data_IF_766619803683
#
_entry.id   IF_766619803683
#
_cell.length_a   1.000
_cell.length_b   1.000
_cell.length_c   1.000
_cell.angle_alpha   90.00
_cell.angle_beta   90.00
_cell.angle_gamma   90.00
#
_symmetry.space_group_name_H-M   'P 1'
#
loop_
_entity.id
_entity.type
_entity.pdbx_description
1 polymer ?
#
# COMPACT_ATOMS: atom_id res chain seq x y z
N UNK A 1 -10.60 -8.15 -14.42
CA UNK A 1 -10.08 -6.77 -13.71
C UNK A 1 -10.51 -7.50 -12.09
N UNK A 2 -9.19 -7.45 -11.37
CA UNK A 2 -8.82 -7.17 -10.03
C UNK A 2 -9.68 -6.06 -9.22
N UNK A 3 -10.27 -6.65 -8.02
CA UNK A 3 -10.49 -5.67 -7.07
C UNK A 3 -10.29 -6.16 -5.69
N UNK A 4 -9.40 -5.65 -4.60
CA UNK A 4 -9.20 -6.02 -3.00
C UNK A 4 -10.75 -5.92 -2.37
N UNK A 5 -10.68 -6.93 -1.97
CA UNK A 5 -12.71 -7.40 -1.26
C UNK A 5 -11.73 -6.82 0.38
N UNK A 6 -10.81 -7.44 0.73
CA UNK A 6 -10.43 -7.17 2.39
C UNK A 6 -8.53 -7.75 2.51
N UNK A 7 -8.45 -7.18 3.65
CA UNK A 7 -7.22 -7.53 4.37
C UNK A 7 -7.18 -8.15 5.54
N UNK A 8 -6.71 -9.31 5.90
CA UNK A 8 -6.78 -9.59 7.10
C UNK A 8 -5.27 -9.92 7.94
N UNK A 9 -5.07 -9.71 9.02
CA UNK A 9 -3.96 -9.64 9.94
C UNK A 9 -4.09 -10.31 11.46
N UNK A 10 -3.56 -11.36 11.70
CA UNK A 10 -3.40 -11.75 13.37
C UNK A 10 -2.16 -11.88 13.50
N UNK A 11 -1.55 -11.98 15.10
CA UNK A 11 -0.13 -11.88 15.56
C UNK A 11 0.85 -11.14 14.63
N UNK A 12 0.43 -9.93 14.17
CA UNK A 12 1.21 -9.24 13.80
C UNK A 12 1.52 -7.56 14.28
N UNK A 13 2.42 -7.33 14.46
CA UNK A 13 2.60 -6.05 15.12
C UNK A 13 1.61 -5.09 16.64
N UNK A 14 0.31 -4.27 16.34
CA UNK A 14 -0.17 -4.52 17.20
C UNK A 14 -1.61 -5.03 17.52
N UNK A 15 -1.76 -6.45 16.51
CA UNK A 15 -2.83 -6.92 15.82
C UNK A 15 -2.36 -8.31 16.94
N UNK A 16 -3.00 -8.56 17.76
CA UNK A 16 -2.68 -9.98 18.52
C UNK A 16 -4.07 -10.90 18.04
N UNK A 17 -5.19 -10.68 17.50
CA UNK A 17 -6.24 -11.27 17.60
C UNK A 17 -6.32 -11.35 16.01
N UNK A 18 -6.96 -12.19 14.88
CA UNK A 18 -7.26 -11.57 14.12
C UNK A 18 -8.00 -10.45 13.18
N UNK A 19 -7.80 -9.65 12.85
CA UNK A 19 -8.57 -8.59 12.64
C UNK A 19 -8.66 -8.61 11.16
N UNK A 20 -9.88 -8.15 10.08
CA UNK A 20 -9.97 -8.05 9.00
C UNK A 20 -10.51 -6.44 8.75
N UNK A 21 -9.66 -5.84 7.92
CA UNK A 21 -9.78 -4.41 6.89
C UNK A 21 -11.03 -4.94 5.98
N UNK A 22 -12.12 -4.95 5.85
CA UNK A 22 -13.41 -5.12 4.80
C UNK A 22 -13.22 -3.62 3.48
N UNK A 23 -13.51 -3.68 2.39
CA UNK A 23 -12.77 -2.91 1.11
C UNK A 23 -13.87 -2.91 0.31
N UNK A 24 -15.28 -3.48 1.12
CA UNK A 24 -16.33 -4.43 -0.17
C UNK A 24 -17.67 -3.47 0.69
N UNK A 25 -17.20 -2.03 0.01
CA UNK A 25 -18.36 -1.17 0.33
C UNK A 25 -19.48 -1.50 -0.24
N UNK A 26 -20.57 -1.48 1.24
CA UNK A 26 -21.80 -1.62 0.40
C UNK A 26 -22.30 -0.22 0.04
N UNK A 27 -22.07 0.04 -1.36
CA UNK A 27 -22.58 1.87 -2.20
C UNK A 27 -21.71 2.03 -3.57
N UNK A 28 -20.65 0.93 -3.70
CA UNK A 28 -20.04 1.71 -5.04
C UNK A 28 -18.96 2.48 -4.03
N UNK A 29 -19.22 3.00 -3.25
CA UNK A 29 -17.58 3.60 -2.99
C UNK A 29 -16.57 3.05 -3.07
N UNK A 30 -15.38 4.19 -3.53
CA UNK A 30 -13.98 3.79 -4.25
C UNK A 30 -12.88 3.91 -2.69
N UNK A 31 -13.22 4.21 -1.92
CA UNK A 31 -12.12 5.52 -1.09
C UNK A 31 -12.65 4.41 0.43
N UNK A 32 -11.45 3.82 1.36
CA UNK A 32 -11.60 3.20 2.73
C UNK A 32 -10.58 4.40 3.34
N UNK A 33 -11.04 4.74 4.05
CA UNK A 33 -10.05 6.09 4.89
C UNK A 33 -10.54 5.54 6.52
N UNK A 34 -9.24 5.12 6.97
CA UNK A 34 -8.90 4.94 8.37
C UNK A 34 -8.13 5.65 9.63
N UNK A 35 -9.33 6.44 10.38
CA UNK A 35 -8.73 7.25 11.67
C UNK A 35 -8.54 6.41 12.84
N UNK A 36 -7.90 7.03 13.86
CA UNK A 36 -7.17 6.65 14.82
C UNK A 36 -6.44 7.34 15.44
N UNK A 37 -5.89 7.16 16.55
CA UNK A 37 -5.36 7.74 17.48
C UNK A 37 -3.65 7.64 16.83
N UNK A 38 -2.49 8.34 17.23
CA UNK A 38 -1.58 7.43 17.36
C UNK A 38 -1.16 6.46 18.24
N UNK A 39 -0.39 5.88 17.60
CA UNK A 39 0.32 4.34 17.88
C UNK A 39 -1.35 3.37 17.70
N UNK A 40 -1.94 3.58 17.33
CA UNK A 40 -3.88 2.75 17.38
C UNK A 40 -3.40 1.61 16.71
N UNK A 41 -2.08 1.94 15.53
CA UNK A 41 -2.23 0.82 14.37
C UNK A 41 -2.70 0.89 13.07
N UNK A 42 -2.80 2.24 12.77
CA UNK A 42 -3.44 2.52 11.35
C UNK A 42 -2.52 2.16 10.45
N UNK A 43 -0.50 2.65 10.32
CA UNK A 43 0.23 1.89 9.59
C UNK A 43 0.71 0.63 9.69
N UNK A 44 0.15 -0.31 11.01
CA UNK A 44 0.74 -1.26 10.89
C UNK A 44 -0.43 -2.28 9.72
N UNK A 45 -1.45 -1.77 9.37
CA UNK A 45 -2.39 -2.23 8.41
C UNK A 45 -1.55 -2.15 6.77
N UNK A 46 -0.86 -1.02 7.07
CA UNK A 46 -0.59 -0.82 5.25
C UNK A 46 1.13 -1.72 5.34
N UNK A 47 1.55 -1.82 6.55
CA UNK A 47 3.09 -2.48 6.69
C UNK A 47 2.44 -4.34 6.24
N UNK A 48 1.43 -4.88 7.45
CA UNK A 48 0.98 -5.71 6.86
C UNK A 48 0.45 -6.24 5.17
N UNK A 49 0.13 -5.22 4.50
CA UNK A 49 -0.36 -5.85 3.47
C UNK A 49 1.23 -5.44 2.52
N UNK A 50 2.23 -5.03 2.84
CA UNK A 50 3.59 -5.07 2.17
C UNK A 50 4.53 -6.28 2.80
N UNK A 51 3.97 -6.45 3.92
CA UNK A 51 4.79 -8.05 4.65
C UNK A 51 4.02 -8.66 3.37
N UNK A 52 2.85 -9.44 2.82
CA UNK A 52 2.12 -10.02 2.45
C UNK A 52 2.31 -9.79 0.83
N UNK A 53 2.55 -8.96 0.62
CA UNK A 53 3.13 -8.79 -0.65
C UNK A 53 4.65 -8.85 -0.97
N UNK A 54 5.63 -8.57 -0.12
CA UNK A 54 6.79 -8.80 -0.35
C UNK A 54 7.29 -10.38 0.18
N UNK A 55 6.50 -10.97 0.64
CA UNK A 55 6.26 -12.12 1.45
C UNK A 55 6.22 -13.48 -0.22
N UNK A 56 4.83 -13.02 -0.96
CA UNK A 56 4.40 -13.39 -2.27
C UNK A 56 5.52 -13.35 -3.48
N UNK A 57 5.79 -11.97 -3.22
CA UNK A 57 6.92 -12.02 -4.42
C UNK A 57 8.33 -12.29 -3.88
N UNK A 58 8.94 -12.03 -2.65
CA UNK A 58 10.21 -12.67 -2.51
C UNK A 58 10.95 -13.95 -1.96
N UNK A 59 10.00 -14.88 -1.21
CA UNK A 59 10.24 -15.95 -0.79
C UNK A 59 11.03 -17.07 -1.00
N UNK A 60 10.70 -17.05 -2.76
CA UNK A 60 11.95 -17.87 -3.22
C UNK A 60 13.39 -17.18 -2.95
N UNK A 61 13.65 -15.75 -2.88
CA UNK A 61 15.03 -15.03 -2.74
C UNK A 61 15.76 -15.84 -1.73
N UNK A 62 17.06 -16.47 -1.43
CA UNK A 62 17.70 -17.11 -1.04
C UNK A 62 17.98 -15.91 0.26
N UNK A 63 17.70 -14.83 0.11
CA UNK A 63 18.35 -13.45 1.18
C UNK A 63 17.11 -12.86 1.49
N UNK A 64 15.83 -13.26 1.18
CA UNK A 64 14.84 -12.76 1.79
C UNK A 64 14.68 -13.59 3.16
N UNK A 65 13.93 -12.71 3.75
CA UNK A 65 13.10 -13.47 5.20
C UNK A 65 11.72 -13.26 5.12
N UNK A 66 11.02 -14.37 6.26
CA UNK A 66 9.83 -13.77 6.51
C UNK A 66 9.48 -12.86 7.27
N UNK A 67 8.83 -11.66 7.00
CA UNK A 67 8.91 -10.81 7.88
C UNK A 67 7.85 -10.94 9.24
N UNK A 68 8.56 -11.66 9.81
CA UNK A 68 8.09 -12.22 11.26
C UNK A 68 8.13 -11.40 12.38
N UNK A 69 6.77 -10.87 12.72
CA UNK A 69 6.76 -9.58 13.52
C UNK A 69 5.26 -9.86 14.67
N UNK A 70 5.79 -10.52 15.85
CA UNK A 70 4.26 -11.19 16.16
C UNK A 70 4.05 -9.57 17.27
N UNK A 71 2.90 -10.01 17.83
CA UNK A 71 2.39 -9.42 19.04
C UNK A 71 3.25 -9.60 20.49
N UNK A 72 3.68 -8.54 20.59
CA UNK A 72 4.40 -8.81 21.68
C UNK A 72 4.12 -9.01 23.23
N UNK A 73 3.16 -8.08 23.85
CA UNK A 73 2.54 -7.67 24.70
C UNK A 73 1.68 -8.91 25.40
N UNK A 74 1.80 -9.72 25.23
CA UNK A 74 0.96 -10.93 25.32
C UNK A 74 1.65 -12.23 25.44
N UNK A 75 2.00 -12.91 26.55
CA UNK A 75 3.06 -13.79 26.72
C UNK A 75 2.98 -14.94 25.77
N UNK A 76 3.51 -15.79 25.44
CA UNK A 76 3.80 -16.87 24.59
C UNK A 76 3.61 -16.26 22.72
N UNK A 77 2.87 -15.49 22.38
CA UNK A 77 2.86 -14.57 21.27
C UNK A 77 3.63 -14.63 20.41
N UNK A 78 5.05 -14.49 21.04
CA UNK A 78 6.46 -14.32 19.92
C UNK A 78 6.70 -16.03 19.74
N UNK A 79 6.02 -17.23 20.30
CA UNK A 79 6.11 -18.22 19.55
C UNK A 79 4.96 -18.55 18.52
N UNK A 80 3.83 -18.40 18.00
CA UNK A 80 2.68 -18.33 17.47
C UNK A 80 3.30 -17.92 16.43
N UNK A 81 2.10 -18.30 14.86
CA UNK A 81 2.74 -17.97 13.98
C UNK A 81 2.06 -16.54 13.54
N UNK A 82 2.72 -15.39 12.78
CA UNK A 82 1.82 -14.56 12.02
C UNK A 82 1.26 -14.57 10.94
N UNK A 83 -0.18 -14.39 10.80
CA UNK A 83 -1.45 -14.88 9.78
C UNK A 83 -1.48 -13.66 9.22
N UNK A 84 -1.25 -13.62 7.81
CA UNK A 84 -1.61 -12.64 6.99
C UNK A 84 -2.34 -13.04 5.82
N UNK A 85 -3.65 -12.46 5.20
CA UNK A 85 -4.54 -12.68 4.28
C UNK A 85 -5.09 -11.71 3.11
N UNK A 86 -5.64 -12.13 2.02
CA UNK A 86 -6.61 -10.93 1.40
C UNK A 86 -8.10 -12.24 0.57
N UNK A 87 -8.59 -11.16 0.59
CA UNK A 87 -9.62 -11.79 0.08
C UNK A 87 -10.31 -10.40 -1.83
N UNK A 88 -10.22 -11.07 -2.70
CA UNK A 88 -10.43 -10.26 -3.67
C UNK A 88 -11.08 -11.19 -5.02
N UNK A 89 -11.52 -10.26 -5.79
CA UNK A 89 -12.20 -10.82 -7.03
C UNK A 89 -11.81 -10.25 -8.40
N UNK A 90 -11.33 -11.28 -9.43
CA UNK A 90 -11.46 -11.10 -10.89
C UNK A 90 -12.29 -11.64 -11.52
N UNK A 91 -12.58 -10.91 -12.55
CA UNK A 91 -13.51 -11.33 -13.24
C UNK A 91 -14.56 -12.11 -12.83
N UNK A 92 -15.00 -11.32 -11.91
CA UNK A 92 -16.13 -12.40 -10.50
C UNK A 92 -16.39 -13.36 -10.15
N UNK A 93 -15.28 -13.91 -10.01
CA UNK A 93 -14.68 -15.21 -9.53
C UNK A 93 -14.08 -14.48 -8.12
N UNK A 94 -14.42 -14.67 -6.93
CA UNK A 94 -13.58 -14.67 -5.58
C UNK A 94 -12.69 -15.49 -5.28
N UNK A 95 -11.61 -14.93 -4.53
CA UNK A 95 -10.43 -15.84 -4.44
C UNK A 95 -9.85 -15.34 -2.74
N UNK A 96 -9.54 -15.99 -2.06
CA UNK A 96 -8.88 -15.88 -0.80
C UNK A 96 -7.47 -16.83 -0.58
N UNK A 97 -6.94 -15.72 -0.14
CA UNK A 97 -5.12 -16.50 0.08
C UNK A 97 -5.00 -15.74 1.08
N UNK A 98 -4.28 -16.63 1.96
CA UNK A 98 -3.79 -16.48 3.31
C UNK A 98 -2.47 -17.36 3.64
N UNK A 99 -1.88 -17.20 4.53
CA UNK A 99 -0.05 -17.58 4.96
C UNK A 99 -0.48 -17.69 6.39
N UNK A 100 0.29 -18.37 6.81
CA UNK A 100 0.75 -18.28 8.51
C UNK A 100 2.28 -18.70 8.43
N UNK A 101 2.88 -18.40 9.37
CA UNK A 101 4.47 -18.01 8.97
C UNK A 101 5.34 -17.74 10.69
N UNK A 102 6.11 -18.22 10.70
CA UNK A 102 7.28 -18.23 11.89
C UNK A 102 8.42 -17.46 11.20
N UNK A 103 9.26 -16.95 12.05
CA UNK A 103 10.46 -16.59 11.15
C UNK A 103 11.26 -17.43 10.13
N UNK A 104 11.07 -18.65 10.87
CA UNK A 104 12.32 -20.16 10.32
C UNK A 104 10.96 -20.69 9.06
N UNK A 105 9.75 -20.57 8.97
CA UNK A 105 9.10 -21.32 7.94
C UNK A 105 7.28 -21.10 7.86
N UNK A 106 7.30 -21.37 7.01
CA UNK A 106 5.81 -21.01 6.48
C UNK A 106 5.23 -22.38 7.09
N UNK A 107 4.17 -22.16 8.01
CA UNK A 107 3.25 -22.90 9.00
C UNK A 107 1.90 -23.48 8.53
N UNK A 108 1.03 -22.47 7.56
CA UNK A 108 0.35 -22.84 6.93
C UNK A 108 0.21 -21.37 5.56
N UNK A 109 -0.29 -22.15 4.36
CA UNK A 109 -0.92 -21.74 3.12
C UNK A 109 -1.70 -22.04 2.49
N UNK A 110 -3.08 -21.18 2.10
CA UNK A 110 -4.24 -21.52 1.75
C UNK A 110 -4.72 -21.10 0.62
N UNK A 111 -5.15 -21.27 -0.57
CA UNK A 111 -6.00 -20.71 -1.92
C UNK A 111 -7.28 -21.38 -1.80
N UNK A 112 -8.04 -20.40 -2.00
CA UNK A 112 -9.46 -20.86 -2.42
C UNK A 112 -10.46 -20.27 -3.75
N UNK A 113 -11.26 -20.72 -4.08
CA UNK A 113 -12.00 -19.83 -5.19
C UNK A 113 -13.48 -20.12 -5.17
N UNK A 114 -13.67 -18.79 -5.13
CA UNK A 114 -15.53 -18.90 -5.65
C UNK A 114 -16.10 -18.97 -6.85
N UNK A 115 -16.20 -19.38 -7.96
CA UNK A 115 -17.15 -19.42 -8.91
C UNK A 115 -18.08 -18.53 -9.40
N UNK A 116 -18.92 -18.03 -8.50
CA UNK A 116 -20.14 -17.67 -8.85
C UNK A 116 -20.47 -16.99 -7.28
N UNK A 117 -21.17 -16.43 -6.57
CA UNK A 117 -21.72 -15.60 -5.86
C UNK A 117 -22.35 -16.71 -4.85
N UNK A 118 -23.23 -17.50 -5.58
CA UNK A 118 -24.10 -18.85 -4.97
C UNK A 118 -23.07 -19.91 -5.07
N UNK A 119 -21.75 -20.19 -5.40
CA UNK A 119 -21.14 -21.65 -5.37
C UNK A 119 -20.67 -21.38 -4.28
N UNK A 120 -20.11 -22.94 -3.56
CA UNK A 120 -19.56 -22.97 -2.76
C UNK A 120 -17.93 -22.59 -2.89
N UNK A 121 -17.24 -22.01 -2.05
CA UNK A 121 -15.60 -21.78 -1.55
C UNK A 121 -14.75 -23.07 -1.76
N UNK A 122 -14.14 -23.77 -3.30
CA UNK A 122 -13.63 -24.24 -3.42
C UNK A 122 -12.21 -24.60 -3.16
N UNK A 123 -11.46 -25.50 -2.51
CA UNK A 123 -9.98 -25.38 -1.84
C UNK A 123 -9.11 -25.88 -3.41
N UNK A 124 -8.44 -24.57 -3.51
CA UNK A 124 -7.09 -25.18 -4.55
C UNK A 124 -6.40 -25.18 -3.97
N UNK A 125 -5.92 -24.81 -3.02
CA UNK A 125 -4.51 -26.18 -2.29
C UNK A 125 -4.52 -25.23 -0.78
N UNK A 126 -3.90 -26.04 -0.14
CA UNK A 126 -3.70 -26.03 1.36
C UNK A 126 -2.57 -26.87 1.62
N UNK A 127 -1.03 -25.82 2.45
CA UNK A 127 -0.52 -26.67 2.60
C UNK A 127 -0.33 -26.35 4.52
N UNK A 128 0.02 -27.43 4.77
CA UNK A 128 -0.28 -27.48 6.65
C UNK A 128 1.15 -28.17 7.14
N UNK A 129 1.82 -28.42 7.96
CA UNK A 129 2.95 -29.20 8.39
C UNK A 129 3.28 -30.76 8.34
N UNK A 130 1.84 -31.12 7.66
CA UNK A 130 2.06 -32.76 7.03
C UNK A 130 2.40 -32.32 5.51
N UNK A 131 1.91 -31.54 5.00
CA UNK A 131 2.10 -31.06 3.36
C UNK A 131 0.79 -30.55 2.78
N UNK A 132 1.11 -30.68 1.63
CA UNK A 132 -0.29 -30.50 0.72
C UNK A 132 -1.44 -31.31 0.72
N UNK A 133 -2.75 -30.48 0.74
CA UNK A 133 -3.61 -31.58 0.50
C UNK A 133 -4.14 -32.41 -0.80
N UNK A 134 -4.68 -33.87 -1.03
CA UNK A 134 -4.62 -34.26 -1.93
C UNK A 134 -4.92 -34.15 -3.33
N UNK A 135 -6.09 -32.73 -3.04
CA UNK A 135 -6.83 -32.66 -4.23
C UNK A 135 -5.96 -31.34 -5.16
N UNK A 136 -4.30 -30.78 -4.75
CA UNK A 136 -3.99 -29.77 -4.62
C UNK A 136 -3.31 -30.14 -6.29
N UNK A 137 -2.76 -31.22 -6.41
CA UNK A 137 -2.32 -31.51 -7.57
C UNK A 137 -3.02 -31.63 -8.55
N UNK A 138 -4.22 -31.38 -9.25
CA UNK A 138 -5.50 -30.63 -10.30
C UNK A 138 -5.46 -29.63 -10.54
N UNK A 139 -5.03 -28.93 -9.46
CA UNK A 139 -4.30 -27.10 -9.55
C UNK A 139 -2.78 -26.86 -10.03
N UNK A 140 -2.20 -28.09 -10.17
CA UNK A 140 -1.28 -28.28 -10.93
C UNK A 140 0.04 -27.99 -9.09
N UNK A 141 -0.40 -27.92 -7.89
CA UNK A 141 0.47 -27.67 -6.63
C UNK A 141 0.79 -29.56 -6.35
N UNK A 142 1.43 -29.78 -7.17
CA UNK A 142 1.84 -31.09 -6.70
C UNK A 142 3.14 -31.85 -5.23
N UNK A 143 2.74 -32.72 -4.89
CA UNK A 143 3.93 -33.02 -3.70
C UNK A 143 5.27 -32.77 -3.81
N UNK A 144 5.75 -32.73 -5.20
CA UNK A 144 6.69 -32.97 -5.71
C UNK A 144 7.19 -31.69 -5.77
N UNK A 145 6.09 -30.12 -6.50
CA UNK A 145 6.71 -28.82 -5.86
C UNK A 145 7.53 -28.36 -4.57
N UNK A 146 6.28 -28.98 -4.01
CA UNK A 146 6.46 -29.21 -1.97
C UNK A 146 7.84 -29.22 -1.70
N UNK A 147 8.10 -30.37 -1.88
CA UNK A 147 9.68 -31.26 -1.94
C UNK A 147 10.78 -30.33 -2.19
N UNK A 148 10.45 -29.66 -3.46
CA UNK A 148 11.44 -28.74 -3.85
C UNK A 148 11.33 -27.08 -3.52
N UNK A 149 10.70 -26.94 -2.10
CA UNK A 149 10.36 -25.46 -1.54
C UNK A 149 10.87 -25.66 -0.31
N UNK A 150 11.82 -24.90 -0.12
CA UNK A 150 11.97 -24.22 0.77
C UNK A 150 11.13 -24.05 2.28
N UNK A 151 11.62 -24.54 3.59
CA UNK A 151 10.57 -24.16 4.58
C UNK A 151 9.84 -22.78 4.64
N UNK A 152 10.47 -21.70 4.34
CA UNK A 152 10.54 -20.36 4.38
C UNK A 152 9.79 -19.63 3.18
N UNK A 153 9.76 -20.66 2.13
CA UNK A 153 9.22 -20.23 1.17
C UNK A 153 7.61 -20.73 0.55
N UNK A 154 7.03 -19.73 0.51
CA UNK A 154 5.88 -19.90 -0.02
C UNK A 154 5.44 -20.89 -1.58
N UNK A 155 4.26 -21.62 -1.24
CA UNK A 155 3.96 -22.69 -2.42
C UNK A 155 3.42 -21.78 -3.46
N UNK A 156 2.60 -20.70 -3.21
CA UNK A 156 2.10 -19.86 -4.28
C UNK A 156 3.41 -19.37 -5.47
N UNK A 157 4.71 -18.79 -4.46
CA UNK A 157 5.77 -18.28 -5.45
C UNK A 157 6.31 -18.76 -5.98
N UNK A 158 6.16 -20.49 -5.71
CA UNK A 158 7.34 -21.35 -6.45
C UNK A 158 6.55 -22.19 -7.53
N UNK A 159 5.25 -22.01 -7.23
CA UNK A 159 4.18 -22.19 -8.44
C UNK A 159 4.16 -21.34 -9.64
N UNK A 160 4.35 -19.97 -9.35
CA UNK A 160 4.60 -18.63 -10.39
C UNK A 160 5.89 -18.86 -10.71
N UNK A 161 7.05 -19.80 -10.43
CA UNK A 161 7.95 -20.15 -11.43
C UNK A 161 7.54 -21.21 -12.39
N UNK A 162 6.96 -21.82 -11.98
CA UNK A 162 6.75 -23.06 -12.79
C UNK A 162 5.58 -22.75 -13.82
N UNK A 163 4.99 -21.14 -13.37
CA UNK A 163 4.00 -20.68 -14.49
C UNK A 163 2.51 -21.47 -14.40
N UNK A 164 2.34 -21.84 -12.99
CA UNK A 164 0.99 -22.07 -12.08
C UNK A 164 -0.02 -20.60 -12.47
N UNK A 165 -1.35 -21.14 -12.98
CA UNK A 165 -2.40 -19.92 -13.60
C UNK A 165 -2.59 -19.39 -12.05
N UNK A 166 -2.98 -20.66 -10.87
CA UNK A 166 -3.70 -19.63 -9.57
C UNK A 166 -2.45 -18.61 -9.12
N UNK A 167 -0.86 -18.99 -9.35
CA UNK A 167 0.09 -18.37 -8.80
C UNK A 167 0.26 -17.23 -9.41
N UNK A 168 -0.08 -17.45 -11.00
CA UNK A 168 -0.50 -15.94 -11.81
C UNK A 168 -1.54 -15.10 -11.34
N UNK A 169 -2.76 -15.58 -11.08
CA UNK A 169 -3.83 -15.01 -10.22
C UNK A 169 -3.30 -14.07 -9.18
N UNK A 170 -2.61 -14.95 -7.87
CA UNK A 170 -2.58 -13.75 -6.62
C UNK A 170 -1.14 -12.65 -7.28
N UNK A 171 -0.34 -13.06 -8.16
CA UNK A 171 0.61 -12.31 -8.19
C UNK A 171 0.10 -10.93 -9.22
N UNK A 172 -1.03 -11.35 -10.33
CA UNK A 172 -1.89 -10.48 -10.74
C UNK A 172 -2.23 -9.35 -9.99
N UNK A 173 -3.18 -10.05 -8.91
CA UNK A 173 -3.55 -9.25 -7.68
C UNK A 173 -2.56 -8.31 -7.08
N UNK A 174 -1.30 -8.30 -6.70
CA UNK A 174 -0.27 -8.10 -6.09
C UNK A 174 0.24 -6.57 -7.23
N UNK A 175 0.18 -6.93 -8.54
CA UNK A 175 0.57 -6.07 -9.66
C UNK A 175 -0.36 -4.89 -9.48
N UNK A 176 -1.72 -5.12 -9.19
CA UNK A 176 -2.98 -4.06 -9.02
C UNK A 176 -2.85 -3.79 -7.40
N UNK A 177 -1.58 -3.47 -6.84
CA UNK A 177 -1.65 -2.78 -5.58
C UNK A 177 -0.69 -1.90 -5.55
N UNK A 178 -0.85 -0.53 -5.14
CA UNK A 178 0.46 0.28 -4.83
C UNK A 178 0.29 0.65 -3.42
N UNK A 179 1.47 0.35 -2.95
CA UNK A 179 1.41 1.20 -1.33
C UNK A 179 2.49 2.70 -1.42
N UNK A 180 1.81 3.39 -0.80
CA UNK A 180 3.14 4.96 -0.48
C UNK A 180 2.94 4.65 0.70
N UNK A 181 4.19 5.09 1.24
CA UNK A 181 4.08 5.51 2.73
C UNK A 181 5.39 6.53 2.68
N UNK A 182 4.56 7.86 3.41
CA UNK A 182 5.85 8.78 3.34
C UNK A 182 6.89 9.29 3.81
N UNK A 183 6.97 8.58 4.67
CA UNK A 183 8.26 7.99 5.72
C UNK A 183 9.63 7.26 5.09
N UNK A 184 9.57 6.69 3.38
CA UNK A 184 10.64 6.13 2.93
C UNK A 184 11.85 6.60 2.50
N UNK A 185 12.97 6.41 3.66
CA UNK A 185 14.22 6.68 2.65
C UNK A 185 14.48 6.42 1.82
N UNK A 186 13.86 5.74 0.49
CA UNK A 186 14.47 5.35 -0.82
C UNK A 186 15.50 5.88 -1.26
N UNK A 187 16.79 6.13 -1.66
CA UNK A 187 17.37 6.62 -2.67
C UNK A 187 17.12 7.31 -3.86
N UNK A 188 16.18 6.29 -4.64
CA UNK A 188 14.79 6.87 -5.79
C UNK A 188 13.85 7.04 -5.36
N UNK A 189 13.18 7.60 -5.28
CA UNK A 189 11.08 7.35 -4.93
C UNK A 189 10.64 6.91 -6.32
N UNK A 190 10.15 5.29 -6.48
CA UNK A 190 9.22 5.17 -7.15
C UNK A 190 8.70 6.11 -8.15
N UNK A 191 8.32 7.08 -7.98
CA UNK A 191 7.65 7.82 -8.52
C UNK A 191 8.45 8.98 -9.99
N UNK A 192 9.31 9.08 -9.50
CA UNK A 192 10.54 9.33 -10.36
C UNK A 192 10.59 7.97 -11.64
N UNK A 193 10.75 7.46 -11.70
CA UNK A 193 11.45 6.33 -12.21
C UNK A 193 9.69 6.23 -12.91
N UNK A 194 8.53 5.79 -12.51
CA UNK A 194 7.37 5.75 -13.42
C UNK A 194 7.20 7.30 -14.31
N UNK A 195 7.54 8.46 -13.77
CA UNK A 195 7.41 9.88 -14.62
C UNK A 195 8.61 9.59 -15.63
N UNK A 196 9.97 9.19 -15.68
CA UNK A 196 10.59 8.55 -16.23
C UNK A 196 10.67 7.75 -17.89
N UNK A 197 9.70 6.71 -17.32
CA UNK A 197 9.71 5.72 -18.19
C UNK A 197 8.17 6.00 -18.61
N UNK A 198 7.82 6.66 -18.81
CA UNK A 198 5.93 6.84 -19.25
C UNK A 198 5.55 8.59 -19.42
N UNK A 199 5.53 8.82 -20.40
CA UNK A 199 5.21 10.31 -21.16
C UNK A 199 3.91 10.54 -20.86
N UNK A 200 3.27 9.32 -20.96
CA UNK A 200 1.39 9.91 -20.65
C UNK A 200 0.70 10.21 -19.06
N UNK A 201 1.62 9.52 -18.36
CA UNK A 201 2.05 9.54 -16.71
C UNK A 201 2.27 11.07 -16.75
N UNK A 202 3.42 11.46 -17.02
CA UNK A 202 4.19 12.92 -17.01
C UNK A 202 2.94 13.53 -17.26
N UNK A 203 2.70 13.58 -18.42
CA UNK A 203 1.27 14.77 -18.99
C UNK A 203 0.35 14.90 -18.16
N UNK A 204 -0.06 13.78 -17.48
CA UNK A 204 -1.73 13.69 -16.64
C UNK A 204 -0.90 14.18 -15.19
N UNK A 205 0.42 14.00 -15.09
CA UNK A 205 0.79 14.64 -13.63
C UNK A 205 0.99 16.52 -13.62
N UNK A 206 1.37 16.27 -14.49
CA UNK A 206 1.44 18.12 -15.13
C UNK A 206 -0.08 18.75 -14.92
N UNK A 207 -1.04 18.16 -15.69
CA UNK A 207 -2.53 18.58 -15.51
C UNK A 207 -2.83 18.66 -14.39
N UNK A 208 -2.73 17.32 -13.36
CA UNK A 208 -3.41 16.96 -12.01
C UNK A 208 -2.41 19.01 -11.04
N UNK A 209 -1.31 18.75 -11.17
CA UNK A 209 -0.41 19.55 -10.74
C UNK A 209 -0.56 21.14 -11.19
N UNK A 210 -1.44 21.92 -12.15
CA UNK A 210 -1.97 22.64 -12.87
C UNK A 210 -3.18 22.98 -11.90
N UNK A 211 -4.16 22.02 -12.42
CA UNK A 211 -5.42 22.10 -11.06
C UNK A 211 -5.55 22.23 -9.96
N UNK A 212 -4.69 21.52 -9.61
CA UNK A 212 -3.86 22.03 -7.46
C UNK A 212 -3.24 23.69 -7.56
N UNK A 213 -3.23 24.32 -8.38
CA UNK A 213 -2.62 25.45 -8.47
C UNK A 213 -1.01 25.35 -8.10
N UNK A 214 -0.32 24.27 -9.12
CA UNK A 214 1.24 24.94 -8.51
C UNK A 214 1.44 25.26 -9.80
N UNK A 215 2.79 26.02 -9.81
CA UNK A 215 3.10 26.81 -10.68
C UNK A 215 4.12 25.83 -11.04
N UNK A 216 4.27 24.57 -11.51
CA UNK A 216 5.50 23.74 -12.31
C UNK A 216 4.88 23.49 -13.55
N UNK A 217 5.39 24.01 -14.67
CA UNK A 217 5.17 24.02 -16.26
C UNK A 217 5.47 22.67 -17.00
N UNK A 218 6.66 22.30 -16.49
CA UNK A 218 6.95 21.18 -16.97
C UNK A 218 8.29 19.64 -15.60
N UNK A 219 8.67 19.37 -16.01
CA UNK A 219 9.57 18.24 -15.26
C UNK A 219 10.39 17.59 -16.38
N UNK A 220 11.90 17.61 -16.30
CA UNK A 220 12.71 17.24 -16.63
C UNK A 220 13.68 16.04 -15.94
N UNK A 221 14.14 15.20 -16.93
CA UNK A 221 14.98 14.28 -16.16
C UNK A 221 16.55 14.28 -17.07
N UNK A 222 17.62 14.17 -16.33
CA UNK A 222 19.15 14.62 -16.62
C UNK A 222 19.81 13.48 -15.92
N UNK A 223 20.00 12.35 -17.28
CA UNK A 223 21.01 11.23 -16.07
C UNK A 223 22.28 11.99 -16.01
N UNK A 224 22.61 11.58 -14.86
CA UNK A 224 24.27 12.51 -14.29
C UNK A 224 25.01 11.61 -13.84
N UNK A 225 26.19 11.43 -14.75
CA UNK A 225 27.35 10.68 -14.16
C UNK A 225 27.92 10.92 -12.84
N UNK A 226 27.73 9.70 -12.04
CA UNK A 226 28.20 9.86 -10.26
C UNK A 226 29.77 9.98 -10.53
N UNK A 227 30.46 10.97 -9.82
CA UNK A 227 32.02 10.63 -9.54
C UNK A 227 32.03 9.93 -8.82
N UNK A 228 33.40 9.20 -9.26
CA UNK A 228 34.03 8.02 -8.18
C UNK A 228 34.28 8.75 -6.94
N UNK A 229 34.45 9.80 -6.83
CA UNK A 229 34.66 10.21 -5.49
C UNK A 229 33.35 10.81 -4.43
N UNK A 230 32.28 10.73 -5.27
CA UNK A 230 31.03 10.95 -4.86
C UNK A 230 30.70 10.22 -3.27
N UNK A 231 31.14 8.89 -3.60
CA UNK A 231 31.16 7.85 -2.45
C UNK A 231 32.07 8.01 -1.28
N UNK A 232 33.55 8.20 -1.15
CA UNK A 232 34.09 8.71 -0.54
C UNK A 232 33.80 9.79 0.75
N UNK A 233 32.72 10.84 0.38
CA UNK A 233 31.86 12.01 1.40
C UNK A 233 30.75 11.75 2.08
N UNK A 234 30.16 10.28 1.55
CA UNK A 234 29.29 9.45 2.50
C UNK A 234 29.87 9.00 3.90
N UNK A 235 28.82 9.12 5.01
CA UNK A 235 29.52 8.61 5.90
C UNK A 235 29.26 7.13 6.19
N UNK A 236 29.00 6.42 5.47
CA UNK A 236 28.95 5.05 5.06
C UNK A 236 29.92 4.33 4.05
N UNK A 237 30.78 3.53 4.78
CA UNK A 237 31.69 2.88 3.70
C UNK A 237 31.11 1.72 3.02
N UNK A 238 30.69 1.81 1.78
CA UNK A 238 30.00 1.01 0.46
C UNK A 238 31.35 0.12 0.30
N UNK A 239 30.52 -1.18 0.15
CA UNK A 239 31.56 -2.49 -1.22
C UNK A 239 32.11 -1.41 -2.09
N UNK A 240 33.28 -2.11 -2.71
CA UNK A 240 33.68 -1.59 -3.73
C UNK A 240 33.06 -2.24 -5.16
N UNK A 241 32.40 -2.98 -4.88
CA UNK A 241 31.71 -3.76 -6.09
C UNK A 241 30.16 -2.84 -6.26
N UNK A 242 29.54 -2.55 -5.23
CA UNK A 242 28.48 -1.71 -4.94
C UNK A 242 28.30 -0.17 -5.51
N UNK A 243 29.81 0.39 -5.26
CA UNK A 243 30.31 1.70 -5.38
C UNK A 243 30.61 1.57 -6.70
N UNK A 244 30.94 0.41 -8.08
CA UNK A 244 30.55 0.48 -9.24
C UNK A 244 29.31 0.68 -9.67
N UNK A 245 28.96 -0.46 -9.48
CA UNK A 245 27.42 -0.71 -9.59
C UNK A 245 26.75 0.58 -9.94
N UNK A 246 26.78 1.57 -8.73
CA UNK A 246 26.45 2.51 -8.28
C UNK A 246 26.67 3.85 -9.51
N UNK A 247 28.37 3.43 -9.91
CA UNK A 247 28.31 4.26 -10.56
C UNK A 247 28.15 4.09 -12.21
N UNK A 248 28.44 2.95 -12.20
CA UNK A 248 27.55 2.37 -13.82
C UNK A 248 26.52 2.74 -13.99
N UNK A 249 25.44 2.98 -13.17
CA UNK A 249 23.89 3.47 -12.99
C UNK A 249 23.42 4.73 -13.53
N UNK A 250 24.68 5.60 -12.63
CA UNK A 250 24.21 6.74 -12.82
C UNK A 250 23.18 7.02 -11.53
N UNK A 251 23.03 8.61 -12.11
CA UNK A 251 21.87 9.56 -11.31
C UNK A 251 20.86 10.08 -11.77
N UNK A 252 19.80 9.96 -11.28
CA UNK A 252 18.93 10.65 -12.51
C UNK A 252 18.72 12.07 -11.86
N UNK A 253 18.72 13.21 -12.27
CA UNK A 253 18.70 14.43 -11.53
C UNK A 253 16.74 14.81 -12.11
N UNK A 254 16.27 15.26 -11.23
CA UNK A 254 14.53 15.27 -11.50
C UNK A 254 14.72 17.14 -11.50
N UNK A 255 14.10 17.49 -12.07
CA UNK A 255 13.73 19.12 -12.46
C UNK A 255 13.05 19.15 -12.17
N UNK A 256 11.75 20.53 -11.89
CA UNK A 256 10.70 21.31 -11.92
C UNK A 256 11.18 22.48 -13.09
N UNK A 257 10.44 22.97 -13.65
CA UNK A 257 10.67 24.09 -14.85
C UNK A 257 9.38 24.96 -14.46
N UNK A 258 10.05 26.37 -13.75
CA UNK A 258 8.99 27.59 -13.71
C UNK A 258 8.98 28.58 -14.57
N UNK A 259 7.63 29.21 -14.53
CA UNK A 259 7.58 30.47 -15.42
C UNK A 259 8.71 31.68 -14.34
N UNK A 260 9.55 32.46 -15.25
CA UNK A 260 10.19 33.32 -14.66
C UNK A 260 9.46 34.31 -15.26
N UNK A 261 9.19 35.98 -14.72
CA UNK A 261 8.30 36.72 -14.34
C UNK A 261 9.01 38.09 -14.20
N UNK A 262 9.08 38.61 -14.91
CA UNK A 262 9.42 40.40 -14.76
C UNK A 262 8.79 41.36 -13.94
N UNK A 263 9.00 42.17 -13.84
CA UNK A 263 7.98 43.24 -12.72
C UNK A 263 6.98 43.63 -12.60
N UNK A 264 6.02 43.63 -14.40
CA UNK A 264 5.16 43.43 -15.17
C UNK A 264 3.99 42.55 -15.21
N UNK A 265 4.59 41.46 -13.85
CA UNK A 265 3.84 40.13 -14.04
C UNK A 265 4.18 39.08 -15.84
N UNK A 266 4.43 40.08 -16.55
CA UNK A 266 5.08 39.16 -17.57
C UNK A 266 6.13 38.53 -17.85
N UNK A 267 5.48 37.12 -18.50
CA UNK A 267 6.70 35.78 -18.71
C UNK A 267 7.77 36.14 -19.29
N UNK A 268 8.78 36.33 -19.33
CA UNK A 268 10.10 36.45 -19.73
C UNK A 268 11.12 35.30 -20.22
N UNK A 269 10.56 33.95 -19.29
CA UNK A 269 11.77 32.82 -19.89
C UNK A 269 11.35 31.55 -18.59
N UNK A 270 11.64 30.69 -18.79
CA UNK A 270 11.45 29.73 -17.37
C UNK A 270 12.84 29.35 -16.93
N UNK A 271 12.65 29.25 -15.79
CA UNK A 271 14.04 28.15 -14.76
C UNK A 271 13.80 27.29 -14.40
N UNK A 272 14.95 25.96 -14.61
CA UNK A 272 14.63 24.68 -13.75
C UNK A 272 15.05 25.19 -12.42
N UNK A 273 14.49 24.41 -11.40
CA UNK A 273 14.72 24.35 -9.60
C UNK A 273 15.00 22.81 -9.52
N UNK A 274 16.42 22.15 -8.96
CA UNK A 274 16.31 21.33 -8.07
C UNK A 274 14.76 20.51 -7.10
N UNK A 275 14.58 19.39 -8.06
CA UNK A 275 13.11 19.09 -6.87
C UNK A 275 13.80 19.18 -5.60
N UNK A 276 14.93 18.27 -4.62
CA UNK A 276 15.10 17.97 -3.92
C UNK A 276 15.43 19.13 -2.64
N UNK A 277 16.31 19.87 -3.36
CA UNK A 277 17.09 21.33 -2.94
C UNK A 277 16.04 22.36 -2.67
N UNK A 278 15.01 22.28 -3.98
CA UNK A 278 14.90 24.09 -4.28
C UNK A 278 13.27 23.89 -4.13
N UNK A 279 12.75 22.50 -4.57
CA UNK A 279 10.80 22.68 -4.13
C UNK A 279 11.02 22.34 -2.92
N UNK A 280 9.29 23.16 -2.49
CA UNK A 280 8.87 23.18 -0.86
C UNK A 280 8.39 21.48 -0.42
N UNK A 281 8.97 21.29 0.77
CA UNK A 281 8.51 20.38 0.97
C UNK A 281 6.97 19.65 0.95
N UNK A 282 5.93 21.35 0.66
CA UNK A 282 4.47 20.16 0.39
C UNK A 282 4.36 19.58 -1.02
N UNK A 283 5.29 20.40 -2.22
CA UNK A 283 5.82 19.92 -3.58
C UNK A 283 5.73 18.67 -3.86
N UNK A 284 6.90 18.23 -3.09
CA UNK A 284 7.77 17.00 -3.27
C UNK A 284 6.72 15.83 -2.69
N UNK A 285 6.51 16.10 -1.28
CA UNK A 285 5.43 15.48 -0.59
C UNK A 285 3.84 14.82 -2.27
N UNK A 286 3.07 15.54 -2.59
CA UNK A 286 2.35 16.19 -3.45
C UNK A 286 2.74 15.28 -4.54
N UNK A 287 3.83 15.29 -5.31
CA UNK A 287 4.59 14.21 -6.03
C UNK A 287 4.15 12.90 -5.86
N UNK A 288 4.87 12.57 -4.41
CA UNK A 288 5.02 11.21 -4.08
C UNK A 288 3.43 10.40 -3.97
N UNK A 289 2.79 11.17 -3.84
CA UNK A 289 1.36 11.00 -4.14
C UNK A 289 0.61 10.78 -4.65
N UNK A 290 0.52 11.62 -6.01
CA UNK A 290 0.03 12.26 -7.06
C UNK A 290 0.25 11.26 -7.92
N UNK A 291 1.50 11.06 -8.47
CA UNK A 291 1.88 10.08 -9.61
C UNK A 291 1.75 8.47 -9.39
N UNK A 292 1.66 7.88 -8.00
CA UNK A 292 0.84 6.73 -8.66
C UNK A 292 -0.79 6.59 -7.88
N UNK A 293 -1.11 8.06 -7.55
CA UNK A 293 -2.52 8.17 -7.58
C UNK A 293 -3.25 8.24 -9.04
N UNK A 294 -2.39 8.58 -10.25
CA UNK A 294 -3.30 8.97 -11.50
C UNK A 294 -2.78 7.84 -12.40
N UNK A 295 -1.47 6.94 -11.62
CA UNK A 295 -1.20 5.31 -11.99
C UNK A 295 -2.29 4.32 -11.55
N UNK A 296 -2.82 4.36 -10.77
CA UNK A 296 -3.75 3.49 -9.65
C UNK A 296 -5.15 3.99 -10.56
N UNK A 297 -5.96 5.19 -10.76
CA UNK A 297 -6.80 5.65 -11.54
C UNK A 297 -7.02 5.12 -13.13
N UNK A 298 -5.49 5.51 -13.61
CA UNK A 298 -5.64 4.28 -15.30
C UNK A 298 -5.36 3.32 -15.74
N UNK A 299 -5.20 2.79 -14.59
CA UNK A 299 -4.70 0.81 -14.59
C UNK A 299 -5.87 0.15 -13.23
N UNK A 300 -6.98 1.08 -13.11
CA UNK A 300 -7.77 0.13 -12.07
C UNK A 300 -6.76 -0.61 -10.90
N UNK A 301 -6.29 0.53 -10.17
CA UNK A 301 -5.46 -0.55 -9.24
C UNK A 301 -5.87 -0.07 -7.69
N UNK A 302 -5.58 -0.72 -6.45
CA UNK A 302 -5.78 -0.40 -5.34
C UNK A 302 -4.58 0.02 -4.98
N UNK A 303 -5.14 1.31 -4.27
CA UNK A 303 -3.46 2.52 -3.72
C UNK A 303 -4.10 2.60 -2.10
N UNK A 304 -2.68 1.93 -1.44
CA UNK A 304 -2.91 2.23 0.28
C UNK A 304 -2.28 3.52 0.40
N UNK A 305 -2.53 4.42 0.97
CA UNK A 305 -1.18 5.56 1.36
C UNK A 305 -1.59 5.68 3.01
N UNK A 306 -0.49 5.68 3.73
CA UNK A 306 -0.18 5.81 4.75
C UNK A 306 -0.13 7.64 4.97
N UNK A 307 -0.75 8.04 6.19
CA UNK A 307 -1.05 9.56 6.45
C UNK A 307 -0.77 10.09 5.57
N UNK A 308 -2.05 9.74 4.63
CA UNK A 308 -2.39 10.86 3.74
C UNK A 308 -2.86 12.15 4.08
N UNK A 309 -2.50 13.12 3.51
CA UNK A 309 -3.00 14.87 4.21
C UNK A 309 -2.11 15.36 5.06
N UNK A 310 -0.53 14.62 5.35
CA UNK A 310 0.46 15.32 6.11
C UNK A 310 1.12 16.01 4.96
N UNK A 311 1.31 17.41 5.51
CA UNK A 311 2.04 18.08 4.37
C UNK A 311 1.07 18.93 2.98
N UNK A 312 -0.21 18.17 3.21
CA UNK A 312 -0.59 18.61 1.75
C UNK A 312 -1.92 19.48 2.42
N UNK A 313 -2.39 20.60 1.55
CA UNK A 313 -3.23 21.43 1.96
C UNK A 313 -4.79 20.68 1.88
N UNK A 314 -5.72 20.86 3.16
CA UNK A 314 -6.86 20.38 3.07
C UNK A 314 -7.50 19.92 1.43
N UNK A 315 -7.65 21.20 1.11
CA UNK A 315 -8.48 21.44 -0.17
C UNK A 315 -8.21 20.92 -1.16
N UNK A 316 -6.24 20.44 -1.61
CA UNK A 316 -6.01 19.48 -2.19
C UNK A 316 -5.93 18.24 -1.97
N UNK A 317 -6.43 17.39 -0.81
CA UNK A 317 -6.75 16.20 -0.09
C UNK A 317 -7.46 16.02 -1.04
N UNK A 318 -8.65 17.14 -0.51
CA UNK A 318 -10.41 16.65 -0.65
C UNK A 318 -10.49 16.41 -2.66
N UNK A 319 -9.67 17.22 -3.10
CA UNK A 319 -9.77 17.31 -4.86
C UNK A 319 -9.09 16.01 -5.02
N UNK A 320 -8.21 15.16 -4.47
CA UNK A 320 -7.84 14.04 -4.80
C UNK A 320 -8.75 13.02 -4.65
N UNK A 321 -9.22 12.92 -3.46
CA UNK A 321 -10.53 11.83 -2.82
C UNK A 321 -11.60 11.99 -3.80
N UNK A 322 -12.16 13.15 -4.52
CA UNK A 322 -12.95 13.20 -5.27
C UNK A 322 -12.86 12.57 -6.49
N UNK A 323 -11.29 12.37 -7.11
CA UNK A 323 -10.94 11.73 -8.28
C UNK A 323 -11.28 10.19 -8.47
N UNK A 324 -11.72 9.81 -7.40
CA UNK A 324 -12.05 8.32 -6.95
C UNK A 324 -13.37 8.33 -6.95
N UNK A 325 -14.05 8.89 -6.73
CA UNK A 325 -15.79 9.21 -6.82
C UNK A 325 -16.30 9.72 -8.07
N UNK A 326 -15.36 10.33 -8.87
CA UNK A 326 -16.02 10.87 -10.19
C UNK A 326 -15.86 9.55 -11.29
N UNK A 327 -15.09 8.23 -10.64
CA UNK A 327 -14.77 7.63 -11.82
C UNK A 327 -15.65 6.84 -12.33
N UNK A 328 -17.03 6.98 -12.82
CA UNK A 328 -17.79 6.24 -13.53
C UNK A 328 -17.40 4.79 -14.08
N UNK A 329 -17.34 3.53 -13.90
CA UNK A 329 -17.29 2.40 -14.15
C UNK A 329 -15.41 1.86 -14.09
N UNK A 330 -14.52 3.00 -13.04
CA UNK A 330 -13.46 2.47 -13.27
C UNK A 330 -13.19 1.92 -11.67
N UNK A 331 -12.59 0.79 -11.69
CA UNK A 331 -12.02 -0.06 -10.46
C UNK A 331 -11.26 0.09 -9.44
N UNK A 332 -10.85 1.29 -9.60
CA UNK A 332 -9.64 1.67 -9.05
C UNK A 332 -9.92 2.55 -7.68
N UNK A 333 -9.24 1.99 -6.60
CA UNK A 333 -9.69 2.01 -4.96
C UNK A 333 -8.43 2.60 -4.40
N UNK A 334 -8.93 3.51 -3.41
CA UNK A 334 -8.15 4.25 -2.27
C UNK A 334 -8.26 3.86 -1.12
N UNK A 335 -6.97 3.25 -0.24
CA UNK A 335 -6.94 2.99 0.96
C UNK A 335 -6.00 3.51 1.78
N UNK A 336 -6.44 4.94 2.46
CA UNK A 336 -5.64 6.09 3.68
C UNK A 336 -5.72 5.95 4.95
N UNK A 337 -4.68 5.91 5.82
CA UNK A 337 -4.71 6.13 6.57
C UNK A 337 -4.38 7.98 7.03
N UNK A 338 -4.86 8.96 8.01
CA UNK A 338 -5.08 9.56 7.93
C UNK A 338 -5.32 10.50 10.04
N UNK A 339 -4.65 11.50 10.15
CA UNK A 339 -5.20 12.30 11.05
C UNK A 339 -6.02 13.59 11.06
N UNK A 340 -6.39 13.57 9.60
CA UNK A 340 -7.20 15.17 9.16
C UNK A 340 -8.66 14.77 9.85
N UNK A 341 -9.41 14.57 10.15
CA UNK A 341 -10.76 15.06 11.03
C UNK A 341 -11.93 15.36 10.05
N UNK A 342 -10.95 16.80 9.31
CA UNK A 342 -12.20 17.25 8.18
C UNK A 342 -12.56 16.39 7.30
N UNK A 343 -11.62 15.15 7.06
CA UNK A 343 -11.93 14.71 5.90
C UNK A 343 -13.22 13.88 6.62
N UNK A 344 -13.89 13.59 7.83
CA UNK A 344 -15.11 13.14 8.06
C UNK A 344 -16.01 13.83 8.13
N UNK A 345 -16.40 14.78 7.37
CA UNK A 345 -17.50 15.39 6.42
C UNK A 345 -18.24 15.37 5.56
N UNK A 346 -17.10 14.56 4.63
CA UNK A 346 -17.32 14.63 3.25
C UNK A 346 -17.72 12.85 3.03
N UNK A 347 -17.14 11.87 3.62
CA UNK A 347 -17.09 10.59 3.77
C UNK A 347 -18.09 9.70 4.51
N UNK A 348 -18.57 8.99 3.88
CA UNK A 348 -19.94 8.21 4.48
C UNK A 348 -19.84 7.10 5.26
N UNK A 349 -20.70 6.61 5.92
CA UNK A 349 -20.35 5.83 7.45
C UNK A 349 -19.83 4.72 6.66
N UNK A 350 -19.92 4.37 5.66
CA UNK A 350 -19.42 2.87 5.06
C UNK A 350 -17.95 3.09 4.56
N UNK A 351 -17.34 4.40 4.81
CA UNK A 351 -15.94 4.66 3.99
C UNK A 351 -14.99 5.67 5.24
N UNK A 352 -15.97 5.59 6.07
CA UNK A 352 -14.95 5.16 7.63
C UNK A 352 -14.81 4.02 8.36
N UNK A 353 -13.40 4.04 8.78
CA UNK A 353 -13.32 2.77 9.43
C UNK A 353 -12.37 3.46 10.58
N UNK A 354 -12.22 2.70 11.78
CA UNK A 354 -11.71 3.05 13.05
C UNK A 354 -10.89 2.23 13.45
N UNK A 355 -9.54 2.88 13.60
CA UNK A 355 -8.52 1.41 14.63
C UNK A 355 -7.62 2.43 15.88
N UNK A 356 -8.03 1.45 16.75
CA UNK A 356 -7.69 1.87 18.76
C UNK A 356 -7.64 0.46 19.14
N UNK A 357 -6.79 1.00 20.14
CA UNK A 357 -5.94 0.09 21.02
C UNK A 357 -7.15 -0.43 21.87
N UNK A 358 -7.44 -1.56 22.49
CA UNK A 358 -8.01 -1.62 23.84
C UNK A 358 -6.74 -1.76 25.27
N UNK A 359 -7.31 -2.16 26.13
CA UNK A 359 -6.99 -2.18 27.46
C UNK A 359 -5.25 -2.85 27.30
N UNK A 360 -5.39 -4.28 26.73
CA UNK A 360 -4.39 -5.03 26.50
C UNK A 360 -3.38 -4.40 25.49
N UNK A 361 -3.30 -3.31 24.78
CA UNK A 361 -2.66 -2.49 23.61
C UNK A 361 -2.96 -3.27 22.60
N UNK A 362 -3.69 -4.14 22.18
CA UNK A 362 -4.28 -4.76 20.81
C UNK A 362 -5.05 -3.98 20.06
N UNK A 363 -5.02 -3.63 18.82
CA UNK A 363 -5.29 -2.93 17.60
C UNK A 363 -6.74 -3.64 17.43
N UNK A 364 -8.12 -3.04 17.49
CA UNK A 364 -9.14 -3.08 16.82
C UNK A 364 -9.34 -2.62 15.42
N UNK A 365 -9.55 -3.21 14.63
CA UNK A 365 -10.51 -2.20 13.67
C UNK A 365 -12.09 -2.28 13.28
N UNK A 366 -12.75 -1.27 13.43
CA UNK A 366 -13.80 -1.26 13.79
C UNK A 366 -14.73 -0.20 12.56
N UNK A 367 -15.31 -0.76 11.73
CA UNK A 367 -15.85 -0.43 11.00
C UNK A 367 -17.31 0.84 11.52
N UNK A 368 -17.36 1.86 11.04
CA UNK A 368 -17.91 3.05 11.27
C UNK A 368 -19.59 2.76 11.33
N UNK A 369 -19.74 2.45 9.99
CA UNK A 369 -21.33 1.40 9.84
C UNK A 369 -21.87 0.11 11.01
N UNK A 370 -20.70 -0.22 11.87
CA UNK A 370 -20.92 -1.58 12.64
C UNK A 370 -21.09 -1.05 13.98
N UNK A 371 -21.03 0.44 13.99
CA UNK A 371 -21.48 1.08 15.47
C UNK A 371 -22.97 1.52 15.53
N UNK A 372 -23.81 1.04 14.53
CA UNK A 372 -25.49 1.48 14.10
C UNK A 372 -25.62 3.58 13.93
N UNK A 373 -24.13 3.76 13.43
CA UNK A 373 -24.10 5.26 13.11
C UNK A 373 -25.13 5.48 11.40
N UNK A 374 -25.99 6.67 11.68
CA UNK A 374 -26.50 6.80 10.34
C UNK A 374 -25.99 7.72 9.53
N UNK A 375 -26.53 7.55 8.18
CA UNK A 375 -26.10 8.46 7.22
C UNK A 375 -26.60 9.88 7.76
N UNK A 376 -25.41 11.10 7.36
CA UNK A 376 -25.91 12.56 7.47
C UNK A 376 -25.73 12.89 9.15
N UNK A 377 -24.92 11.98 9.99
CA UNK A 377 -24.73 12.75 11.03
C UNK A 377 -23.55 13.59 11.18
N UNK A 378 -23.31 14.20 12.09
CA UNK A 378 -22.03 15.11 11.99
C UNK A 378 -20.96 13.95 12.53
N UNK A 379 -20.49 13.32 11.93
CA UNK A 379 -19.33 12.23 12.24
C UNK A 379 -17.90 12.95 12.83
N UNK A 380 -17.17 14.24 12.13
CA UNK A 380 -16.54 15.02 12.90
C UNK A 380 -16.80 15.07 13.82
N UNK A 381 -17.45 16.01 14.33
CA UNK A 381 -18.25 16.57 15.63
C UNK A 381 -18.16 15.67 16.59
N UNK A 382 -19.31 14.47 16.47
CA UNK A 382 -19.15 13.26 17.13
C UNK A 382 -17.93 12.31 17.51
N UNK A 383 -17.10 11.93 16.56
CA UNK A 383 -15.61 11.64 16.58
C UNK A 383 -15.05 12.06 17.54
N UNK A 384 -14.70 13.61 17.43
CA UNK A 384 -13.93 14.61 18.23
C UNK A 384 -14.12 14.84 19.63
N UNK A 385 -15.99 14.65 19.77
CA UNK A 385 -16.45 14.10 21.53
C UNK A 385 -15.81 12.80 22.06
N UNK A 386 -15.25 11.57 21.08
CA UNK A 386 -15.00 10.16 21.62
C UNK A 386 -16.20 9.87 21.62
N UNK A 387 -17.72 9.83 20.67
CA UNK A 387 -18.37 8.95 20.77
C UNK A 387 -18.21 7.89 20.03
N UNK A 388 -17.53 7.87 18.87
CA UNK A 388 -16.94 6.70 18.53
C UNK A 388 -15.41 5.72 18.80
N UNK A 389 -15.42 6.28 19.60
CA UNK A 389 -13.53 5.68 19.97
C UNK A 389 -12.73 6.11 19.36
N UNK A 390 -11.35 5.58 19.01
CA UNK A 390 -10.65 6.42 18.22
C UNK A 390 -9.72 7.26 18.25
N UNK A 391 -9.98 8.02 19.55
CA UNK A 391 -9.57 9.24 19.76
C UNK A 391 -8.32 9.15 21.26
N UNK A 392 -7.28 10.31 21.20
CA UNK A 392 -6.73 10.37 22.31
C UNK A 392 -7.45 10.16 23.66
N UNK A 393 -6.96 9.23 24.44
CA UNK A 393 -7.41 9.83 25.66
C UNK A 393 -6.27 10.47 26.68
N UNK A 394 -6.42 11.46 26.92
CA UNK A 394 -5.87 12.31 27.43
C UNK A 394 -5.71 12.80 29.14
N UNK A 395 -5.24 12.12 30.05
CA UNK A 395 -5.37 12.00 31.38
C UNK A 395 -4.86 13.50 31.78
N UNK A 396 -5.47 14.12 32.26
CA UNK A 396 -5.24 15.40 33.43
C UNK A 396 -4.12 15.14 34.43
#
# INVERSE_FOLDING_TARGET
MYKLISLTMGNYRSFCAPQTLSLDGRGGHSVTAVFGPNAGGKSNIAKALSALVNSVRRSSDPNFHLPYEPFLLKAGMDQEPTSLGVAFTLDGRRYEYSVSFTAERVTYEVLREQSSKNSRMNLIFERTSEGLNPYAKQYGFSKRLLERTRPDTLVITKGREDNNEYSNIVFGLLDHITTVAPSSNTPTPLFVEMLKNNAGLRTKTLELLKRCDFSIRDIKFTDVALPEDFFDQLPVQLPAEVKRAMVEQGSTAFTTVHAVRDKEQTIVGSRDLDFWSQESMGTQKFFEVAVPIIDALENDKTIFIDEFGTYIHPTLVHAIISLFGESDGKAAYMILTTHGTNLLRELSRDEIVLVEKNHAEESLITPLRDLGVRDGEAFEKRYLAGLYGGIPIIED
#
